data_IF_252299486045
#
_entry.id   IF_252299486045
#
_cell.length_a   1.000
_cell.length_b   1.000
_cell.length_c   1.000
_cell.angle_alpha   90.00
_cell.angle_beta   90.00
_cell.angle_gamma   90.00
#
_symmetry.space_group_name_H-M   'P 1'
#
loop_
_entity.id
_entity.type
_entity.pdbx_description
1 polymer ?
#
# COMPACT_ATOMS: atom_id res chain seq x y z
N UNK A 1 5.59 44.43 41.92
CA UNK A 1 5.03 44.49 40.88
C UNK A 1 5.72 43.59 39.73
N UNK A 2 5.45 42.52 40.08
CA UNK A 2 6.26 41.31 39.24
C UNK A 2 4.35 40.15 39.30
N UNK A 3 4.06 40.17 38.32
CA UNK A 3 2.91 39.57 38.68
C UNK A 3 3.10 37.76 38.01
N UNK A 4 3.39 36.56 38.40
CA UNK A 4 2.48 35.70 38.03
C UNK A 4 1.32 35.17 37.77
N UNK A 5 2.07 34.12 36.47
CA UNK A 5 1.02 33.53 35.69
C UNK A 5 1.57 32.43 35.73
N UNK A 6 0.20 31.67 36.55
CA UNK A 6 0.11 29.96 36.73
C UNK A 6 -0.99 29.74 35.43
N UNK A 7 -1.18 28.54 35.24
CA UNK A 7 -2.20 28.18 34.38
C UNK A 7 -2.24 27.34 32.85
N UNK A 8 -3.37 26.52 33.26
CA UNK A 8 -3.37 25.14 32.29
C UNK A 8 -2.73 23.65 33.05
N UNK A 9 -3.27 22.64 33.67
CA UNK A 9 -4.90 22.84 32.89
C UNK A 9 -4.85 21.99 31.88
N UNK A 10 -4.72 20.45 32.19
CA UNK A 10 -5.22 19.62 30.81
C UNK A 10 -6.03 18.40 31.63
N UNK A 11 -7.46 18.30 31.54
CA UNK A 11 -8.35 17.06 31.63
C UNK A 11 -8.21 16.03 31.16
N UNK A 12 -8.34 14.64 31.66
CA UNK A 12 -7.85 13.31 31.12
C UNK A 12 -9.07 12.46 31.60
N UNK A 13 -10.56 12.40 30.99
CA UNK A 13 -11.87 11.48 31.36
C UNK A 13 -11.59 10.44 30.30
N UNK A 14 -11.25 9.50 31.21
CA UNK A 14 -11.10 8.17 30.35
C UNK A 14 -12.50 7.60 30.50
N UNK A 15 -13.25 7.37 29.33
CA UNK A 15 -14.54 7.07 29.23
C UNK A 15 -14.06 5.18 28.81
N UNK A 16 -14.14 4.06 29.41
CA UNK A 16 -14.52 2.91 28.90
C UNK A 16 -15.37 2.22 29.19
N UNK A 17 -15.66 1.74 27.62
CA UNK A 17 -16.47 1.29 26.93
C UNK A 17 -16.37 -0.12 27.04
N UNK A 18 -17.11 -1.16 27.91
CA UNK A 18 -16.93 -2.10 27.39
C UNK A 18 -18.13 -2.89 26.62
N UNK A 19 -18.14 -3.36 25.98
CA UNK A 19 -19.44 -4.07 25.22
C UNK A 19 -18.98 -5.21 24.99
N UNK A 20 -19.17 -6.22 25.77
CA UNK A 20 -19.52 -7.60 25.80
C UNK A 20 -20.00 -7.98 24.30
N UNK A 21 -19.72 -9.02 23.31
CA UNK A 21 -20.53 -9.62 22.51
C UNK A 21 -20.86 -10.80 23.13
N UNK A 22 -22.09 -11.28 22.98
CA UNK A 22 -22.15 -12.98 23.08
C UNK A 22 -21.85 -13.56 21.79
N UNK A 23 -21.49 -15.32 22.52
CA UNK A 23 -21.00 -16.29 21.59
C UNK A 23 -22.14 -16.88 20.69
N UNK A 24 -22.26 -16.35 19.46
CA UNK A 24 -22.96 -17.18 18.43
C UNK A 24 -22.57 -18.93 18.36
N UNK A 25 -23.57 -20.16 18.78
CA UNK A 25 -23.10 -21.33 18.30
C UNK A 25 -22.52 -21.88 17.75
N UNK A 26 -21.76 -22.12 17.09
CA UNK A 26 -21.12 -23.20 15.53
C UNK A 26 -22.45 -24.41 15.10
N UNK A 27 -23.17 -24.23 14.21
CA UNK A 27 -23.90 -25.22 13.75
C UNK A 27 -23.00 -25.45 12.89
N UNK A 28 -23.09 -27.36 12.72
CA UNK A 28 -22.32 -28.03 11.95
C UNK A 28 -23.12 -28.18 11.12
N UNK A 29 -22.54 -28.37 9.68
CA UNK A 29 -23.23 -28.82 8.29
C UNK A 29 -22.15 -29.86 7.83
N UNK A 30 -23.65 -30.72 8.09
CA UNK A 30 -22.85 -32.02 7.18
C UNK A 30 -22.55 -31.74 6.09
N UNK A 31 -21.75 -32.52 5.53
CA UNK A 31 -21.24 -32.55 4.15
C UNK A 31 -22.39 -33.76 3.43
N UNK A 32 -22.91 -33.14 1.84
CA UNK A 32 -23.65 -33.72 0.94
C UNK A 32 -23.09 -33.74 -0.28
N UNK A 33 -22.54 -35.18 -0.49
CA UNK A 33 -22.85 -35.64 -2.00
C UNK A 33 -22.11 -35.06 -2.83
N UNK A 34 -21.15 -35.36 -3.85
CA UNK A 34 -20.56 -35.07 -5.31
C UNK A 34 -21.06 -36.14 -5.76
N UNK A 35 -21.97 -35.25 -6.60
CA UNK A 35 -22.77 -35.96 -8.05
C UNK A 35 -21.85 -34.98 -9.35
N UNK A 36 -21.36 -35.99 -9.67
CA UNK A 36 -20.40 -35.97 -10.77
C UNK A 36 -21.16 -35.35 -12.14
N UNK A 37 -20.99 -34.20 -12.58
CA UNK A 37 -21.17 -33.65 -13.45
C UNK A 37 -20.17 -33.80 -15.08
N UNK A 38 -20.62 -34.79 -15.82
CA UNK A 38 -19.98 -34.70 -16.81
C UNK A 38 -19.87 -33.20 -17.46
N UNK A 39 -18.90 -33.00 -18.52
CA UNK A 39 -18.59 -31.50 -18.62
C UNK A 39 -19.44 -31.57 -20.00
N UNK A 40 -20.51 -30.72 -19.98
CA UNK A 40 -20.87 -29.94 -21.34
C UNK A 40 -19.96 -28.41 -21.39
N UNK A 41 -19.05 -28.61 -22.77
CA UNK A 41 -18.44 -27.52 -22.50
C UNK A 41 -19.46 -26.31 -22.91
N UNK A 42 -19.76 -25.40 -22.06
CA UNK A 42 -20.71 -24.40 -22.35
C UNK A 42 -20.01 -23.53 -23.78
N UNK A 43 -20.69 -23.69 -24.81
CA UNK A 43 -20.51 -22.87 -25.59
C UNK A 43 -20.85 -21.53 -25.73
N UNK A 44 -19.69 -20.53 -25.84
CA UNK A 44 -19.62 -19.04 -24.89
C UNK A 44 -20.21 -18.95 -25.99
N UNK A 45 -21.65 -18.04 -25.07
CA UNK A 45 -22.74 -17.20 -26.07
C UNK A 45 -22.38 -15.78 -26.83
N UNK A 46 -22.09 -15.61 -28.17
CA UNK A 46 -21.40 -14.61 -28.55
C UNK A 46 -21.57 -13.27 -27.70
N UNK A 47 -20.35 -12.84 -27.42
CA UNK A 47 -20.88 -11.64 -26.35
C UNK A 47 -21.29 -10.10 -27.67
N UNK A 48 -22.83 -10.03 -27.47
CA UNK A 48 -23.64 -8.94 -28.10
C UNK A 48 -22.82 -7.81 -27.93
N UNK A 49 -22.02 -6.98 -28.55
CA UNK A 49 -21.35 -5.82 -28.34
C UNK A 49 -22.80 -4.65 -28.83
N UNK A 50 -22.57 -3.90 -28.11
CA UNK A 50 -23.74 -2.58 -28.76
C UNK A 50 -22.82 -1.16 -28.22
N UNK A 51 -22.71 -0.53 -29.27
CA UNK A 51 -21.86 0.55 -29.20
C UNK A 51 -23.29 1.64 -28.59
N UNK A 52 -23.00 2.79 -28.24
CA UNK A 52 -23.55 4.19 -27.63
C UNK A 52 -22.83 5.06 -28.35
N UNK A 53 -22.58 5.88 -28.53
CA UNK A 53 -22.28 7.50 -29.29
C UNK A 53 -22.56 8.29 -28.47
N UNK A 54 -21.91 9.21 -28.27
CA UNK A 54 -22.35 10.58 -27.39
C UNK A 54 -21.65 11.44 -28.13
N UNK A 55 -22.64 12.83 -28.58
CA UNK A 55 -21.64 14.26 -28.28
C UNK A 55 -21.64 14.80 -27.23
N UNK A 56 -19.91 15.12 -26.80
CA UNK A 56 -20.10 15.92 -25.52
C UNK A 56 -19.86 17.32 -26.42
N UNK A 57 -20.52 18.30 -26.18
CA UNK A 57 -20.95 19.78 -26.58
C UNK A 57 -20.08 20.40 -25.48
N UNK A 58 -18.81 21.60 -25.30
CA UNK A 58 -18.29 22.31 -24.30
C UNK A 58 -18.61 23.96 -24.82
N UNK A 59 -19.06 24.39 -24.22
CA UNK A 59 -19.62 26.06 -24.22
C UNK A 59 -18.38 26.66 -23.54
N UNK A 60 -17.59 26.97 -24.11
CA UNK A 60 -16.38 28.15 -23.35
C UNK A 60 -17.25 29.80 -23.36
N UNK A 61 -17.09 30.12 -22.24
CA UNK A 61 -17.68 31.90 -22.14
C UNK A 61 -16.93 32.48 -21.06
N UNK A 62 -16.48 33.22 -21.32
CA UNK A 62 -15.43 34.56 -20.87
C UNK A 62 -16.02 35.90 -20.40
N UNK A 63 -15.45 36.00 -18.89
CA UNK A 63 -16.70 37.31 -18.44
C UNK A 63 -15.17 38.30 -17.92
N UNK A 64 -15.58 39.51 -18.22
CA UNK A 64 -14.79 40.57 -17.64
C UNK A 64 -14.54 41.74 -18.95
N UNK A 65 -13.15 42.34 -18.68
CA UNK A 65 -12.67 43.40 -19.36
C UNK A 65 -11.82 42.77 -20.88
N UNK A 66 -11.39 43.36 -21.82
CA UNK A 66 -10.17 42.85 -22.87
C UNK A 66 -10.13 40.91 -22.88
N UNK A 67 -11.45 40.38 -22.84
CA UNK A 67 -11.25 38.74 -23.23
C UNK A 67 -11.19 38.45 -24.64
N UNK A 68 -10.44 37.60 -25.32
CA UNK A 68 -9.53 36.49 -23.86
C UNK A 68 -8.16 36.65 -23.41
N UNK A 69 -7.50 37.38 -23.83
CA UNK A 69 -6.19 37.95 -23.20
C UNK A 69 -6.10 39.30 -22.20
N UNK A 70 -7.27 39.66 -21.76
CA UNK A 70 -7.42 40.11 -20.44
C UNK A 70 -7.15 39.77 -19.09
N UNK A 71 -5.97 40.38 -18.35
CA UNK A 71 -5.98 40.34 -16.62
C UNK A 71 -7.11 39.76 -16.17
N UNK A 72 -8.59 40.33 -16.53
CA UNK A 72 -9.22 40.18 -15.67
C UNK A 72 -10.25 39.45 -16.40
N UNK A 73 -9.99 38.45 -17.26
CA UNK A 73 -11.00 37.84 -18.25
C UNK A 73 -10.80 36.39 -17.05
N UNK A 74 -11.80 35.96 -16.84
CA UNK A 74 -12.27 34.78 -16.27
C UNK A 74 -13.03 33.44 -17.31
N UNK A 75 -12.32 32.60 -17.33
CA UNK A 75 -12.89 31.60 -18.25
C UNK A 75 -14.09 30.37 -17.83
N UNK A 76 -15.68 30.28 -18.05
CA UNK A 76 -16.18 29.61 -17.33
C UNK A 76 -16.56 28.32 -18.73
N UNK A 77 -16.26 27.21 -18.44
CA UNK A 77 -16.68 26.04 -18.98
C UNK A 77 -17.73 25.36 -18.35
N UNK A 78 -18.76 25.06 -19.47
CA UNK A 78 -19.97 24.24 -19.90
C UNK A 78 -20.05 23.22 -20.71
N UNK A 79 -20.85 21.96 -19.89
CA UNK A 79 -20.52 20.54 -20.34
C UNK A 79 -21.78 20.26 -20.72
N UNK A 80 -22.72 19.78 -22.18
CA UNK A 80 -23.35 18.73 -22.03
C UNK A 80 -23.25 17.57 -23.19
N UNK A 81 -23.85 16.44 -22.82
CA UNK A 81 -23.80 15.20 -23.10
C UNK A 81 -24.96 14.94 -23.93
N UNK A 82 -25.40 14.05 -25.06
CA UNK A 82 -26.44 13.87 -25.93
C UNK A 82 -26.22 12.55 -26.32
N UNK A 83 -26.84 11.50 -26.38
CA UNK A 83 -26.97 10.24 -26.91
C UNK A 83 -26.86 10.33 -28.28
N UNK A 84 -26.34 10.19 -29.41
CA UNK A 84 -26.28 10.44 -30.93
C UNK A 84 -27.45 8.97 -30.99
N UNK A 85 -28.35 9.28 -30.77
CA UNK A 85 -29.81 8.07 -31.31
C UNK A 85 -29.69 7.88 -33.09
N UNK A 86 -29.19 6.94 -33.70
CA UNK A 86 -29.45 6.47 -35.08
C UNK A 86 -29.44 5.15 -35.37
N UNK A 87 -30.33 4.79 -36.33
CA UNK A 87 -30.48 3.93 -37.14
C UNK A 87 -29.36 3.12 -37.90
N UNK A 88 -28.59 3.97 -37.75
CA UNK A 88 -27.41 3.63 -39.04
C UNK A 88 -25.75 3.94 -37.90
N UNK A 89 -25.58 3.12 -37.80
CA UNK A 89 -23.89 3.30 -36.94
C UNK A 89 -22.88 3.16 -37.98
N UNK A 90 -23.13 2.80 -38.96
CA UNK A 90 -21.85 2.99 -40.41
C UNK A 90 -21.72 4.63 -40.91
N UNK A 91 -22.76 5.40 -40.40
CA UNK A 91 -22.89 6.81 -40.38
C UNK A 91 -21.98 7.20 -39.48
N UNK A 92 -22.28 6.84 -38.09
CA UNK A 92 -21.16 7.00 -37.14
C UNK A 92 -20.03 7.10 -37.51
N UNK A 93 -19.32 5.87 -37.66
CA UNK A 93 -18.56 5.38 -37.79
C UNK A 93 -17.57 6.29 -38.75
N UNK A 94 -17.93 6.67 -39.83
CA UNK A 94 -17.63 7.65 -41.20
C UNK A 94 -17.46 9.28 -40.38
N UNK A 95 -18.34 9.30 -39.47
CA UNK A 95 -18.32 10.43 -39.43
C UNK A 95 -17.20 11.04 -38.39
N UNK A 96 -16.79 9.80 -37.33
CA UNK A 96 -15.53 10.02 -36.46
C UNK A 96 -14.49 9.32 -37.00
N UNK A 97 -14.29 9.37 -38.80
CA UNK A 97 -13.43 8.32 -39.13
C UNK A 97 -12.37 7.04 -38.32
N UNK A 98 -13.73 6.32 -37.68
CA UNK A 98 -13.40 4.82 -36.67
C UNK A 98 -13.31 3.90 -37.71
N UNK A 99 -13.43 4.44 -38.90
CA UNK A 99 -13.30 3.17 -39.94
C UNK A 99 -12.19 2.86 -40.81
N UNK A 100 -11.33 4.06 -40.68
CA UNK A 100 -10.21 4.10 -41.29
C UNK A 100 -9.27 3.76 -40.33
N UNK A 101 -8.90 2.65 -40.65
CA UNK A 101 -7.36 1.59 -39.90
C UNK A 101 -6.17 3.30 -39.16
N UNK A 102 -5.65 3.08 -37.94
CA UNK A 102 -5.09 3.84 -37.90
C UNK A 102 -4.10 4.16 -39.15
N UNK A 103 -4.25 5.70 -39.73
CA UNK A 103 -3.02 5.99 -40.42
C UNK A 103 -1.76 6.27 -40.06
N UNK A 104 -0.85 4.94 -40.37
CA UNK A 104 0.37 5.31 -39.70
C UNK A 104 1.18 6.12 -40.23
N UNK A 105 1.13 6.98 -41.39
CA UNK A 105 1.97 8.47 -41.69
C UNK A 105 0.45 9.92 -40.85
N UNK A 106 -0.38 9.69 -40.11
CA UNK A 106 -1.19 10.77 -39.33
C UNK A 106 -0.33 10.93 -38.34
N UNK A 107 0.86 12.07 -38.60
CA UNK A 107 1.15 12.69 -37.11
C UNK A 107 0.71 13.37 -35.87
N UNK A 108 -0.38 13.47 -36.67
CA UNK A 108 -1.87 14.33 -35.43
C UNK A 108 -1.67 13.40 -34.22
N UNK A 109 -1.98 13.88 -33.04
CA UNK A 109 -1.95 12.99 -31.90
C UNK A 109 -3.61 12.84 -31.49
N UNK A 110 -3.99 11.64 -31.36
CA UNK A 110 -5.65 11.01 -31.21
C UNK A 110 -6.30 11.91 -30.33
N UNK A 111 -5.31 12.29 -29.05
CA UNK A 111 -5.71 13.44 -28.54
C UNK A 111 -5.68 14.84 -28.27
N UNK A 112 -6.25 15.78 -28.88
CA UNK A 112 -5.81 17.03 -29.17
C UNK A 112 -5.79 17.41 -27.56
N UNK A 113 -5.00 18.11 -27.56
CA UNK A 113 -4.18 19.14 -26.37
C UNK A 113 -5.40 19.46 -25.41
N UNK A 114 -6.64 20.09 -25.98
CA UNK A 114 -7.27 20.97 -25.17
C UNK A 114 -8.96 20.02 -25.19
N UNK A 115 -8.58 18.47 -25.30
CA UNK A 115 -9.86 17.89 -25.88
C UNK A 115 -10.19 17.63 -23.99
N UNK A 116 -11.49 17.31 -23.78
CA UNK A 116 -11.64 17.53 -22.09
C UNK A 116 -11.80 15.71 -21.88
N UNK A 117 -11.15 15.50 -20.76
CA UNK A 117 -10.74 14.57 -20.17
C UNK A 117 -11.61 13.85 -19.68
N UNK A 118 -12.55 12.63 -20.57
CA UNK A 118 -13.13 11.91 -19.91
C UNK A 118 -13.13 10.85 -19.43
N UNK A 119 -13.89 11.00 -18.27
CA UNK A 119 -13.30 10.11 -16.76
C UNK A 119 -14.13 8.94 -16.88
N UNK A 120 -12.63 7.52 -17.73
CA UNK A 120 -13.50 6.84 -17.83
C UNK A 120 -12.94 5.87 -16.52
N UNK A 121 -14.29 5.47 -15.78
CA UNK A 121 -14.54 5.02 -14.62
C UNK A 121 -13.54 3.65 -14.39
N UNK A 122 -13.53 2.51 -15.75
CA UNK A 122 -12.83 1.74 -16.11
C UNK A 122 -11.03 2.21 -16.50
N UNK A 123 -10.99 3.61 -16.09
CA UNK A 123 -9.66 3.54 -17.01
C UNK A 123 -8.50 3.04 -16.40
N UNK A 124 -8.31 2.81 -14.73
CA UNK A 124 -7.35 1.92 -13.92
C UNK A 124 -7.60 0.36 -14.43
N UNK A 125 -8.35 -0.24 -14.61
CA UNK A 125 -9.01 -1.05 -14.81
C UNK A 125 -8.67 -2.02 -16.59
N UNK A 126 -8.69 -0.75 -17.33
CA UNK A 126 -7.51 -1.07 -18.65
C UNK A 126 -6.28 -1.03 -18.47
N UNK A 127 -5.90 0.34 -17.75
CA UNK A 127 -3.95 0.40 -17.73
C UNK A 127 -3.38 -0.71 -16.97
N UNK A 128 -4.18 -0.90 -15.71
CA UNK A 128 -3.46 -2.24 -15.31
C UNK A 128 -4.00 -3.39 -15.36
N UNK A 129 -4.84 -3.80 -15.99
CA UNK A 129 -5.46 -4.79 -15.90
C UNK A 129 -6.19 -5.99 -14.82
N UNK A 130 -6.46 -4.84 -13.97
CA UNK A 130 -7.23 -5.28 -12.98
C UNK A 130 -7.93 -4.07 -11.82
N UNK A 131 -9.09 -4.35 -10.98
CA UNK A 131 -9.64 -3.37 -10.57
C UNK A 131 -9.35 -3.17 -8.79
N UNK A 132 -8.46 -2.03 -8.41
CA UNK A 132 -7.97 -1.94 -7.44
C UNK A 132 -8.53 -1.85 -6.17
N UNK A 133 -9.78 -1.41 -6.76
CA UNK A 133 -10.85 -0.94 -5.68
C UNK A 133 -11.82 -2.40 -5.29
N UNK A 134 -11.71 -3.73 -6.18
CA UNK A 134 -12.36 -4.85 -5.87
C UNK A 134 -11.66 -5.82 -4.88
N UNK A 135 -9.80 -5.28 -5.55
CA UNK A 135 -8.61 -6.31 -4.80
C UNK A 135 -9.06 -6.22 -2.94
N UNK A 136 -9.01 -7.64 -2.72
CA UNK A 136 -9.48 -8.19 -1.13
C UNK A 136 -8.51 -7.55 0.05
N UNK A 137 -8.72 -6.82 0.93
CA UNK A 137 -7.33 -6.23 2.00
C UNK A 137 -6.59 -7.68 2.64
N UNK A 138 -5.83 -7.77 1.99
CA UNK A 138 -4.26 -8.51 2.57
C UNK A 138 -4.52 -8.77 3.99
N UNK A 139 -4.49 -9.77 4.16
CA UNK A 139 -4.37 -10.55 5.40
C UNK A 139 -2.79 -10.18 6.39
N UNK A 140 -2.60 -9.70 7.21
CA UNK A 140 -1.43 -9.22 8.11
C UNK A 140 -0.17 -10.47 7.79
N UNK A 141 0.73 -10.05 7.45
CA UNK A 141 2.06 -10.80 6.84
C UNK A 141 1.99 -11.55 5.51
N UNK A 142 0.81 -11.48 4.73
CA UNK A 142 0.85 -11.76 3.34
C UNK A 142 1.71 -10.61 2.54
N UNK A 143 1.78 -9.01 3.15
CA UNK A 143 3.03 -8.44 2.55
C UNK A 143 4.64 -8.68 2.40
N UNK A 144 4.89 -10.01 3.21
CA UNK A 144 6.01 -10.51 3.48
C UNK A 144 6.27 -11.34 1.72
N UNK A 145 4.50 -11.81 1.06
CA UNK A 145 5.28 -12.82 0.40
C UNK A 145 5.97 -11.88 -0.63
N UNK A 146 7.26 -13.22 -1.33
CA UNK A 146 7.92 -12.69 -2.58
C UNK A 146 9.55 -12.29 -1.95
N UNK A 147 9.31 -11.35 -0.90
CA UNK A 147 10.63 -10.74 -0.51
C UNK A 147 11.89 -11.92 -0.24
N UNK A 148 12.80 -11.48 -1.08
CA UNK A 148 13.46 -12.34 -0.71
C UNK A 148 15.03 -11.65 -0.48
N UNK A 149 15.07 -10.50 -0.31
CA UNK A 149 16.03 -9.58 0.16
C UNK A 149 15.88 -8.05 0.74
N UNK A 150 16.35 -7.50 1.58
CA UNK A 150 16.52 -6.25 2.34
C UNK A 150 17.58 -5.87 2.75
N UNK A 151 17.34 -4.57 3.38
CA UNK A 151 18.46 -3.82 3.70
C UNK A 151 18.14 -3.29 5.04
N UNK A 152 19.32 -3.40 5.89
CA UNK A 152 19.49 -3.53 7.43
C UNK A 152 20.46 -2.83 7.81
N UNK A 153 20.64 -1.64 8.27
CA UNK A 153 22.21 -1.08 8.90
C UNK A 153 21.77 -1.15 10.44
N UNK A 154 22.25 -1.50 11.57
CA UNK A 154 21.91 -1.89 12.87
C UNK A 154 23.72 -1.43 13.40
N UNK A 155 24.57 -1.47 12.61
CA UNK A 155 26.18 -0.95 12.93
C UNK A 155 25.78 0.32 14.18
N UNK A 156 24.61 1.24 14.07
CA UNK A 156 25.16 2.21 15.05
C UNK A 156 23.92 1.83 15.98
N UNK A 157 23.72 0.81 16.44
CA UNK A 157 22.78 0.84 17.69
C UNK A 157 23.28 0.96 18.98
N UNK A 158 22.80 1.68 19.84
CA UNK A 158 23.70 2.14 21.04
C UNK A 158 23.59 0.85 22.23
N UNK A 159 24.75 0.80 22.25
CA UNK A 159 24.75 -0.20 23.63
C UNK A 159 23.87 -0.28 24.91
N UNK A 160 23.11 -1.14 25.35
CA UNK A 160 23.12 -0.99 26.82
C UNK A 160 24.39 -1.17 27.78
N UNK A 161 23.39 -1.04 29.22
CA UNK A 161 24.93 -0.92 30.10
C UNK A 161 25.21 -2.50 30.25
N UNK A 162 26.69 -2.92 29.81
CA UNK A 162 27.41 -3.91 30.25
C UNK A 162 28.15 -4.21 28.69
N UNK A 163 27.15 -3.97 27.88
CA UNK A 163 27.83 -4.15 26.36
C UNK A 163 29.24 -3.32 25.88
N UNK A 164 30.21 -3.87 25.34
CA UNK A 164 31.12 -2.95 24.52
C UNK A 164 30.31 -1.73 22.92
N UNK A 165 31.61 -1.21 22.48
CA UNK A 165 31.99 -0.34 22.25
C UNK A 165 30.72 -0.54 20.44
N UNK A 166 31.10 -1.99 20.28
CA UNK A 166 31.23 -2.76 19.09
C UNK A 166 30.03 -3.80 18.83
N UNK A 167 29.12 -3.38 20.03
CA UNK A 167 27.50 -3.86 19.83
C UNK A 167 26.68 -4.42 18.87
N UNK A 168 26.55 -2.84 18.20
CA UNK A 168 25.83 -2.63 17.02
C UNK A 168 26.31 -2.89 16.28
N UNK A 169 27.67 -3.47 16.20
CA UNK A 169 28.40 -4.60 14.69
C UNK A 169 28.62 -5.78 14.60
N UNK A 170 29.12 -6.31 16.01
CA UNK A 170 28.31 -7.45 16.42
C UNK A 170 26.94 -8.29 16.12
N UNK A 171 25.90 -7.67 16.32
CA UNK A 171 24.25 -8.03 16.45
C UNK A 171 24.03 -7.97 14.72
N UNK A 172 25.18 -6.81 13.78
CA UNK A 172 24.67 -6.58 12.38
C UNK A 172 25.48 -8.14 11.95
N UNK A 173 26.42 -8.52 12.25
CA UNK A 173 27.16 -9.92 11.58
C UNK A 173 25.79 -11.26 12.04
N UNK A 174 25.62 -11.26 13.36
CA UNK A 174 24.80 -12.28 13.84
C UNK A 174 23.38 -12.20 12.96
N UNK A 175 22.39 -10.78 12.68
CA UNK A 175 21.23 -10.57 12.18
C UNK A 175 21.57 -11.53 10.30
N UNK A 176 22.71 -11.07 10.02
CA UNK A 176 23.08 -11.53 8.35
C UNK A 176 23.38 -12.93 8.40
N UNK A 177 24.06 -13.43 8.91
CA UNK A 177 24.29 -14.48 9.85
C UNK A 177 22.41 -15.37 9.38
N UNK A 178 21.90 -15.03 10.24
CA UNK A 178 20.55 -15.63 10.60
C UNK A 178 19.67 -15.97 9.26
N UNK A 179 19.53 -14.65 8.88
CA UNK A 179 18.52 -14.08 7.48
C UNK A 179 19.10 -14.94 6.20
N UNK A 180 20.36 -14.95 6.37
CA UNK A 180 20.89 -15.54 4.93
C UNK A 180 20.70 -17.35 5.06
N UNK A 181 21.00 -17.75 6.32
CA UNK A 181 20.56 -19.16 7.06
C UNK A 181 19.29 -19.30 6.38
N UNK A 182 17.86 -18.33 6.69
CA UNK A 182 16.72 -18.62 6.54
C UNK A 182 16.38 -18.08 5.09
N UNK A 183 17.50 -17.84 4.14
CA UNK A 183 17.27 -17.43 2.54
C UNK A 183 16.86 -16.09 2.10
N UNK A 184 17.18 -15.05 3.47
CA UNK A 184 16.82 -14.22 3.08
C UNK A 184 17.87 -13.07 2.89
N UNK A 185 18.49 -12.36 1.62
CA UNK A 185 19.61 -11.66 1.72
C UNK A 185 19.71 -9.87 2.23
N UNK A 186 20.56 -9.98 2.72
CA UNK A 186 20.73 -8.65 3.36
C UNK A 186 22.03 -7.97 2.10
N UNK A 187 20.96 -6.75 1.86
CA UNK A 187 21.92 -6.10 0.59
C UNK A 187 22.34 -4.54 0.74
N UNK A 188 22.85 -4.20 0.08
CA UNK A 188 23.63 -2.71 0.23
C UNK A 188 22.48 -1.55 -0.11
N UNK A 189 22.89 -0.05 0.32
CA UNK A 189 21.81 0.71 0.18
C UNK A 189 21.88 1.00 -1.51
N UNK A 190 23.06 1.09 -1.90
CA UNK A 190 22.92 0.80 -3.70
C UNK A 190 21.65 -0.70 -4.08
N UNK A 191 21.89 -1.51 -4.11
CA UNK A 191 21.53 -2.65 -3.82
C UNK A 191 19.91 -2.75 -3.89
N UNK A 192 19.74 -2.45 -3.01
CA UNK A 192 18.11 -1.61 -2.56
C UNK A 192 17.50 -1.11 -3.47
N UNK A 193 18.25 -0.34 -4.15
CA UNK A 193 17.53 0.92 -5.26
C UNK A 193 16.96 -0.38 -6.46
N UNK A 194 17.91 -2.05 -6.69
CA UNK A 194 17.19 -2.30 -7.55
C UNK A 194 16.00 -3.53 -7.37
N UNK A 195 16.12 -3.32 -5.80
CA UNK A 195 14.48 -4.19 -5.52
C UNK A 195 13.37 -4.05 -5.69
N UNK A 196 12.33 -4.40 -6.47
CA UNK A 196 10.73 -4.19 -6.04
C UNK A 196 10.63 -3.94 -4.36
N UNK A 197 9.94 -3.34 -4.42
CA UNK A 197 9.49 -2.41 -2.92
C UNK A 197 10.11 -2.13 -2.25
N UNK A 198 11.85 -1.51 -2.79
CA UNK A 198 12.40 -1.27 -1.74
C UNK A 198 12.77 -1.92 -0.24
N UNK A 199 12.55 -3.01 0.05
CA UNK A 199 12.45 -3.15 1.34
C UNK A 199 13.68 -3.04 2.28
N UNK A 200 13.16 -2.15 3.13
CA UNK A 200 14.34 -1.88 4.61
C UNK A 200 13.38 -2.18 5.85
N UNK A 201 14.61 -3.06 6.53
CA UNK A 201 14.15 -3.19 8.37
C UNK A 201 14.45 -2.40 9.23
N UNK A 202 13.70 -1.77 9.64
CA UNK A 202 14.34 -0.38 10.87
C UNK A 202 14.13 -0.95 12.13
N UNK A 203 15.22 -1.41 13.34
CA UNK A 203 15.28 -1.70 14.04
C UNK A 203 15.36 -0.76 15.22
N UNK A 204 14.83 -0.13 16.35
CA UNK A 204 14.91 0.40 17.08
C UNK A 204 14.60 0.06 18.15
N UNK A 205 16.62 -0.04 19.20
CA UNK A 205 16.45 -0.15 20.44
C UNK A 205 16.34 0.94 21.62
N UNK A 206 15.00 1.19 22.79
CA UNK A 206 15.42 1.73 23.65
C UNK A 206 15.34 1.07 25.09
N UNK A 207 16.72 2.19 25.99
CA UNK A 207 16.50 1.85 27.29
C UNK A 207 16.32 2.79 28.34
N UNK A 208 16.03 2.25 29.63
CA UNK A 208 15.96 3.57 30.19
C UNK A 208 16.44 3.12 31.56
N UNK A 209 17.14 3.53 32.30
CA UNK A 209 17.53 3.80 34.03
C UNK A 209 17.61 5.05 34.65
N UNK A 210 16.12 5.27 35.00
CA UNK A 210 16.18 6.48 35.76
C UNK A 210 16.74 6.18 36.99
N UNK A 211 17.99 7.12 37.28
CA UNK A 211 18.64 7.51 38.41
C UNK A 211 19.75 6.36 39.47
N UNK A 212 19.47 5.52 38.68
CA UNK A 212 19.98 3.86 39.32
C UNK A 212 19.55 3.23 40.63
N UNK A 213 18.08 3.49 40.15
CA UNK A 213 16.92 3.33 40.84
C UNK A 213 16.57 1.82 40.87
N UNK A 214 17.28 1.05 40.18
CA UNK A 214 17.61 -0.48 40.07
C UNK A 214 16.11 -0.81 38.93
N UNK A 215 15.53 0.26 38.47
CA UNK A 215 14.17 0.34 37.74
C UNK A 215 14.63 0.29 36.33
N UNK A 216 15.34 -0.85 35.48
CA UNK A 216 16.41 -0.72 34.37
C UNK A 216 15.06 -1.14 32.99
N UNK A 217 14.68 -0.66 32.20
CA UNK A 217 13.35 -0.74 31.67
C UNK A 217 13.95 -1.10 30.01
N UNK A 218 13.72 -1.48 28.95
CA UNK A 218 14.06 -1.63 27.72
C UNK A 218 12.71 -1.94 26.85
N UNK A 219 13.20 -1.50 25.57
CA UNK A 219 12.18 -1.89 24.56
C UNK A 219 12.89 -2.05 23.41
N UNK A 220 12.27 -2.79 23.01
CA UNK A 220 13.08 -3.37 21.21
C UNK A 220 11.29 -3.22 20.22
N UNK A 221 11.38 -2.29 18.92
CA UNK A 221 10.93 -2.09 18.23
C UNK A 221 11.59 -2.41 16.75
N UNK A 222 10.38 -2.83 15.67
CA UNK A 222 11.21 -3.12 15.06
C UNK A 222 10.00 -3.18 13.54
N UNK A 223 10.43 -2.31 12.39
CA UNK A 223 9.16 -1.95 11.30
C UNK A 223 10.13 -2.47 9.64
N UNK A 224 9.34 -3.52 9.02
CA UNK A 224 9.61 -3.26 8.10
C UNK A 224 8.91 -2.63 6.83
N UNK A 225 9.56 -1.52 6.42
CA UNK A 225 9.35 -0.60 5.39
C UNK A 225 9.21 -0.78 3.91
N UNK A 226 8.59 -0.78 2.68
CA UNK A 226 8.08 -1.07 1.87
C UNK A 226 7.79 0.18 0.69
N UNK A 227 7.95 -0.10 -0.53
CA UNK A 227 7.12 1.02 -1.79
C UNK A 227 5.70 0.97 -1.79
N UNK A 228 4.64 1.43 -1.44
CA UNK A 228 3.21 1.20 -1.92
C UNK A 228 2.94 2.29 -2.48
N UNK A 229 2.07 1.81 -3.39
CA UNK A 229 1.18 2.52 -4.53
C UNK A 229 -0.32 2.74 -3.24
N UNK A 230 -0.84 4.13 -3.51
CA UNK A 230 -2.03 4.17 -2.33
C UNK A 230 -3.23 4.53 -3.45
N UNK A 231 -4.47 3.03 -3.37
CA UNK A 231 -5.55 2.81 -4.17
C UNK A 231 -6.16 3.87 -4.51
N UNK A 232 -6.31 5.31 -3.66
CA UNK A 232 -6.78 6.13 -4.09
C UNK A 232 -6.17 7.33 -5.28
N UNK A 233 -4.67 7.25 -5.52
CA UNK A 233 -4.08 7.65 -6.65
C UNK A 233 -2.53 6.93 -6.97
N UNK A 234 -3.00 6.01 -7.88
CA UNK A 234 -1.74 4.98 -8.12
C UNK A 234 -0.56 5.52 -8.61
N UNK A 235 -0.32 6.42 -8.91
CA UNK A 235 0.55 7.69 -9.43
C UNK A 235 1.31 8.35 -8.05
N UNK A 236 1.00 8.17 -6.89
CA UNK A 236 1.32 8.26 -5.51
C UNK A 236 2.12 6.91 -5.04
N UNK A 237 3.59 6.72 -4.87
CA UNK A 237 4.52 5.88 -4.43
C UNK A 237 4.64 6.25 -3.08
N UNK A 238 4.26 5.37 -1.90
CA UNK A 238 5.09 5.74 -0.50
C UNK A 238 5.71 4.98 0.11
N UNK A 239 6.58 5.16 0.92
CA UNK A 239 7.40 4.10 1.52
C UNK A 239 6.49 4.34 3.20
N UNK A 240 6.36 2.66 3.47
CA UNK A 240 5.29 2.49 4.26
C UNK A 240 5.50 1.13 5.39
N UNK A 241 4.93 1.08 6.28
CA UNK A 241 5.37 -0.06 7.37
C UNK A 241 4.57 -0.67 7.06
N UNK A 242 4.99 -2.47 6.48
CA UNK A 242 3.80 -3.26 6.46
C UNK A 242 4.05 -4.61 7.24
N UNK A 243 5.02 -4.44 8.11
CA UNK A 243 5.44 -5.86 9.35
C UNK A 243 5.78 -5.10 10.31
N UNK A 244 5.54 -5.10 11.47
CA UNK A 244 5.92 -4.80 12.59
C UNK A 244 6.21 -5.95 13.49
N UNK A 245 7.39 -5.71 14.39
CA UNK A 245 6.79 -6.68 15.90
C UNK A 245 7.78 -5.39 16.76
N UNK A 246 7.27 -5.82 18.30
CA UNK A 246 7.31 -5.28 19.58
C UNK A 246 8.16 -6.54 20.27
N UNK A 247 8.67 -6.42 21.35
CA UNK A 247 9.29 -7.07 22.57
C UNK A 247 9.88 -5.80 23.49
N UNK A 248 10.13 -6.43 24.78
CA UNK A 248 11.22 -5.76 25.76
C UNK A 248 11.17 -6.29 27.14
N UNK A 249 11.61 -5.93 28.08
CA UNK A 249 12.12 -6.83 29.54
C UNK A 249 10.24 -6.90 29.98
N UNK A 250 9.37 -5.70 29.72
CA UNK A 250 7.61 -6.18 29.85
C UNK A 250 7.02 -7.03 29.62
N UNK A 251 7.60 -7.79 28.34
CA UNK A 251 7.34 -8.68 27.28
C UNK A 251 6.37 -10.32 28.14
N UNK A 252 5.54 -10.92 27.96
CA UNK A 252 5.12 -11.92 28.91
C UNK A 252 5.86 -12.87 28.39
N UNK A 253 7.02 -13.39 26.95
CA UNK A 253 7.98 -13.68 26.57
C UNK A 253 9.31 -13.62 27.03
N UNK A 254 9.52 -12.23 27.94
CA UNK A 254 10.72 -11.28 27.93
C UNK A 254 11.95 -12.62 28.51
N UNK A 255 12.86 -13.13 27.69
CA UNK A 255 14.27 -13.97 28.77
C UNK A 255 15.08 -13.33 27.87
N UNK A 256 16.61 -13.73 28.37
CA UNK A 256 17.89 -13.37 28.08
C UNK A 256 18.39 -11.80 28.24
N UNK A 257 18.71 -11.56 27.63
CA UNK A 257 19.79 -10.14 27.55
C UNK A 257 18.90 -9.02 26.25
N UNK A 258 19.85 -7.85 26.22
CA UNK A 258 19.14 -7.23 25.67
C UNK A 258 19.73 -7.45 24.37
N UNK A 259 20.29 -7.96 24.20
CA UNK A 259 21.02 -8.47 22.41
C UNK A 259 19.94 -9.81 22.37
N UNK A 260 19.32 -10.74 22.78
CA UNK A 260 18.61 -11.98 22.65
C UNK A 260 17.27 -10.97 22.45
N UNK A 261 16.82 -10.32 23.07
CA UNK A 261 15.63 -9.57 22.46
C UNK A 261 15.45 -8.46 21.05
N UNK A 262 16.66 -7.96 20.82
CA UNK A 262 17.22 -7.66 19.63
C UNK A 262 16.96 -8.86 18.38
N UNK A 263 17.57 -9.95 18.97
CA UNK A 263 17.41 -11.20 17.94
C UNK A 263 16.03 -11.63 17.99
N UNK A 264 15.10 -12.07 18.96
CA UNK A 264 13.95 -12.06 18.62
C UNK A 264 13.24 -11.21 17.40
N UNK A 265 13.53 -9.95 17.65
CA UNK A 265 12.86 -9.48 15.91
C UNK A 265 13.24 -10.15 14.55
N UNK A 266 14.82 -10.64 14.44
CA UNK A 266 15.04 -11.26 13.56
C UNK A 266 14.27 -12.73 13.26
N UNK A 267 13.80 -13.87 14.73
CA UNK A 267 13.20 -14.65 14.25
C UNK A 267 11.76 -14.12 14.23
N UNK A 268 11.22 -13.53 14.30
CA UNK A 268 9.81 -13.09 14.07
C UNK A 268 9.28 -12.89 13.17
N UNK A 269 10.21 -12.03 12.27
CA UNK A 269 10.27 -11.95 11.09
C UNK A 269 10.53 -13.09 9.81
N UNK A 270 11.55 -13.84 10.10
CA UNK A 270 11.22 -15.39 9.74
C UNK A 270 10.60 -16.34 9.82
N UNK A 271 10.10 -15.92 10.87
CA UNK A 271 8.94 -17.03 10.73
C UNK A 271 7.36 -16.18 10.35
N UNK A 272 7.24 -15.32 10.02
CA UNK A 272 5.85 -14.57 9.58
C UNK A 272 6.73 -14.75 7.85
N UNK A 273 7.78 -14.54 7.54
CA UNK A 273 8.17 -14.85 6.17
C UNK A 273 8.01 -16.09 5.68
N UNK A 274 8.36 -17.49 6.23
CA UNK A 274 8.11 -18.86 6.42
C UNK A 274 6.63 -18.90 6.18
N UNK A 275 5.86 -18.74 6.99
CA UNK A 275 4.17 -18.71 7.22
C UNK A 275 3.58 -18.14 5.64
N UNK A 276 4.08 -17.22 4.73
CA UNK A 276 3.75 -17.04 3.69
C UNK A 276 4.48 -17.27 2.36
N UNK A 277 5.27 -17.32 2.77
CA UNK A 277 6.62 -18.67 1.42
C UNK A 277 6.96 -19.82 1.12
N UNK A 278 6.64 -20.59 2.66
CA UNK A 278 6.49 -22.13 2.40
C UNK A 278 5.35 -22.27 1.06
N UNK A 279 5.94 -23.43 0.16
CA UNK A 279 5.14 -24.15 -0.84
C UNK A 279 4.18 -25.06 0.15
N UNK A 280 3.14 -24.85 -0.11
CA UNK A 280 1.89 -25.40 0.17
C UNK A 280 2.21 -26.84 0.03
N UNK A 281 2.45 -27.66 0.67
CA UNK A 281 2.62 -29.15 0.69
C UNK A 281 1.11 -29.82 -0.36
#
# INVERSE_FOLDING_TARGET
MRLARTGQGLVAVLLACLLAVPARPLLAQTAEVQGAQAGRAAAALPHLTRDRFWILWERVRYFGTHCPAGATCQELRSYSSRPLITNNTGYIFRLFGLQEGPDPESDVPKDQAGAPQVCQPDAARRMLGFDPLALPKSVKGEVLRGIEALHLDITGLKAPPGFGADFGRQLQGEFVSKLSAAGLRVVSKEELSRLPGQPVLNIYFSFSDPEDLCDYTYSVFASLAQDVLLVRDLRIKVAAGVWSYSTGNTAKDHQGTEADAIMRVVDALIQAHREVNTPSR
#
